data_IF_050469082610
#
_entry.id   IF_050469082610
#
_cell.length_a   1.000
_cell.length_b   1.000
_cell.length_c   1.000
_cell.angle_alpha   90.00
_cell.angle_beta   90.00
_cell.angle_gamma   90.00
#
_symmetry.space_group_name_H-M   'P 1'
#
loop_
_entity.id
_entity.type
_entity.pdbx_description
1 polymer ?
#
# COMPACT_ATOMS: atom_id res chain seq x y z
N UNK A 1 -15.82 -22.83 16.23
CA UNK A 1 -15.45 -22.32 15.39
C UNK A 1 -13.75 -21.93 15.91
N UNK A 2 -12.86 -22.54 15.41
CA UNK A 2 -11.19 -22.37 15.32
C UNK A 2 -10.53 -20.89 14.98
N UNK A 3 -10.51 -20.56 16.01
CA UNK A 3 -9.84 -18.71 16.59
C UNK A 3 -8.54 -18.89 15.36
N UNK A 4 -8.40 -17.95 14.65
CA UNK A 4 -7.74 -17.96 13.74
C UNK A 4 -7.05 -16.27 13.37
N UNK A 5 -5.31 -16.26 13.56
CA UNK A 5 -4.50 -15.07 13.09
C UNK A 5 -4.22 -15.36 11.77
N UNK A 6 -4.38 -14.14 11.15
CA UNK A 6 -4.02 -13.54 9.69
C UNK A 6 -2.98 -12.69 9.66
N UNK A 7 -1.67 -12.67 9.94
CA UNK A 7 -0.45 -11.65 9.56
C UNK A 7 -0.02 -11.54 8.31
N UNK A 8 -0.71 -10.19 7.64
CA UNK A 8 -0.19 -9.55 6.57
C UNK A 8 1.01 -8.69 6.49
N UNK A 9 2.21 -9.69 5.83
CA UNK A 9 3.79 -9.02 6.20
C UNK A 9 4.07 -8.32 4.44
N UNK A 10 3.95 -7.06 4.32
CA UNK A 10 3.92 -5.96 3.04
C UNK A 10 5.27 -6.77 2.59
N UNK A 11 5.55 -7.23 1.30
CA UNK A 11 6.87 -7.55 0.66
C UNK A 11 7.50 -8.70 0.47
N UNK A 12 6.86 -9.53 1.58
CA UNK A 12 7.40 -10.76 1.85
C UNK A 12 7.19 -11.93 0.27
N UNK A 13 8.36 -12.58 0.39
CA UNK A 13 8.25 -12.96 -0.79
C UNK A 13 8.63 -14.55 0.23
N UNK A 14 8.33 -15.95 -0.93
CA UNK A 14 9.67 -17.50 -0.72
C UNK A 14 11.04 -17.57 -0.53
N UNK A 15 11.53 -16.30 -1.33
CA UNK A 15 12.87 -16.33 -1.50
C UNK A 15 13.81 -15.29 -0.25
N UNK A 16 12.88 -14.94 0.63
CA UNK A 16 12.71 -13.94 1.85
C UNK A 16 12.81 -14.57 2.95
N UNK A 17 12.26 -15.74 2.97
CA UNK A 17 11.96 -17.16 4.17
C UNK A 17 13.64 -18.00 3.87
N UNK A 18 14.19 -17.67 5.11
CA UNK A 18 15.81 -18.06 5.99
C UNK A 18 16.32 -17.94 6.96
N UNK A 19 17.50 -17.81 6.77
CA UNK A 19 18.09 -18.01 7.92
C UNK A 19 18.16 -16.41 9.11
N UNK A 20 17.60 -15.47 8.36
CA UNK A 20 17.46 -14.48 8.59
C UNK A 20 15.82 -13.90 9.15
N UNK A 21 14.55 -14.77 9.00
CA UNK A 21 13.77 -15.00 9.39
C UNK A 21 13.22 -16.50 10.09
N UNK A 22 14.03 -17.22 11.19
CA UNK A 22 13.90 -18.12 12.02
C UNK A 22 12.18 -18.93 12.12
N UNK A 23 11.38 -17.76 12.40
CA UNK A 23 9.89 -17.53 12.87
C UNK A 23 9.22 -17.94 11.69
N UNK A 24 9.17 -17.52 10.82
CA UNK A 24 8.22 -17.11 9.57
C UNK A 24 9.02 -19.12 8.68
N UNK A 25 10.33 -19.31 8.98
CA UNK A 25 10.72 -20.67 8.37
C UNK A 25 10.13 -21.78 9.62
N UNK A 26 9.92 -21.92 10.60
CA UNK A 26 9.46 -22.42 11.37
C UNK A 26 7.95 -22.64 11.32
N UNK A 27 7.57 -21.75 11.05
CA UNK A 27 6.23 -22.25 10.75
C UNK A 27 5.68 -22.69 9.08
N UNK A 28 6.69 -21.94 8.15
CA UNK A 28 6.79 -22.94 6.89
C UNK A 28 6.92 -24.79 6.93
N UNK A 29 8.02 -24.94 7.96
CA UNK A 29 8.27 -26.23 8.34
C UNK A 29 7.11 -26.98 9.04
N UNK A 30 6.54 -26.48 9.80
CA UNK A 30 5.79 -26.89 10.60
C UNK A 30 3.98 -27.46 9.99
N UNK A 31 4.05 -25.90 9.04
CA UNK A 31 2.76 -26.00 8.16
C UNK A 31 3.04 -25.97 6.75
N UNK A 32 2.75 -25.41 5.90
CA UNK A 32 3.02 -25.27 4.45
C UNK A 32 3.22 -24.09 4.10
N UNK A 33 3.80 -23.88 2.66
CA UNK A 33 4.20 -22.23 2.08
C UNK A 33 3.88 -22.55 0.86
N UNK A 34 2.66 -21.46 0.30
CA UNK A 34 2.65 -21.42 -1.57
C UNK A 34 2.64 -20.08 -2.01
N UNK A 35 3.38 -20.02 -3.36
CA UNK A 35 2.66 -18.52 -3.61
C UNK A 35 1.63 -18.15 -3.70
N UNK A 36 1.72 -17.02 -3.86
CA UNK A 36 0.08 -16.37 -4.00
C UNK A 36 0.32 -15.72 -5.78
N UNK A 37 -0.73 -16.04 -6.23
CA UNK A 37 -0.97 -15.72 -7.44
C UNK A 37 -1.84 -14.05 -7.09
N UNK A 38 -1.14 -13.21 -7.68
CA UNK A 38 -1.75 -11.79 -7.14
C UNK A 38 -2.36 -10.97 -7.97
N UNK A 39 -3.38 -10.31 -8.15
CA UNK A 39 -3.99 -9.25 -9.03
C UNK A 39 -3.16 -7.97 -9.32
N UNK A 40 -3.25 -7.37 -11.10
CA UNK A 40 -3.12 -6.60 -11.14
C UNK A 40 -4.34 -5.30 -11.06
N UNK A 41 -3.44 -4.27 -10.27
CA UNK A 41 -2.02 -4.37 -10.35
C UNK A 41 -1.84 -4.63 -8.78
N UNK A 42 -0.62 -4.92 -8.53
CA UNK A 42 -0.31 -5.49 -7.04
C UNK A 42 0.09 -4.35 -6.30
N UNK A 43 -0.68 -3.98 -6.13
CA UNK A 43 -0.83 -2.48 -4.69
C UNK A 43 -1.30 -2.88 -3.38
N UNK A 44 -1.32 -2.28 -2.66
CA UNK A 44 -1.76 -2.23 -1.10
C UNK A 44 -3.14 -2.50 -1.03
N UNK A 45 -3.96 -1.44 -1.65
CA UNK A 45 -5.56 -1.18 -1.40
C UNK A 45 -5.99 -2.04 -2.49
N UNK A 46 -5.40 -2.37 -3.25
CA UNK A 46 -6.47 -3.51 -4.78
C UNK A 46 -6.27 -5.29 -4.03
N UNK A 47 -4.85 -5.75 -3.49
CA UNK A 47 -4.66 -6.50 -2.90
C UNK A 47 -5.35 -7.10 -1.84
N UNK A 48 -5.58 -5.78 -0.40
CA UNK A 48 -6.11 -6.19 0.26
C UNK A 48 -7.59 -6.43 -0.18
N UNK A 49 -8.16 -5.91 -0.77
CA UNK A 49 -9.39 -5.78 -0.79
C UNK A 49 -9.73 -6.86 -1.60
N UNK A 50 -8.75 -7.57 -2.82
CA UNK A 50 -9.02 -8.78 -3.41
C UNK A 50 -8.90 -10.05 -2.45
N UNK A 51 -8.05 -9.94 -1.45
CA UNK A 51 -8.09 -11.10 0.05
C UNK A 51 -9.02 -10.86 0.95
N UNK A 52 -10.09 -9.94 1.02
CA UNK A 52 -10.73 -9.65 1.99
C UNK A 52 -12.03 -10.02 1.43
N UNK A 53 -12.54 -9.88 -0.14
CA UNK A 53 -13.61 -9.98 -0.77
C UNK A 53 -14.03 -11.20 -1.30
N UNK A 54 -12.56 -11.94 -2.03
CA UNK A 54 -12.45 -12.90 -2.72
C UNK A 54 -12.78 -12.22 -4.13
N UNK A 55 -12.78 -11.26 -4.28
CA UNK A 55 -13.31 -10.64 -5.90
C UNK A 55 -11.82 -10.28 -6.07
N UNK A 56 -11.53 -10.20 -8.05
CA UNK A 56 -11.09 -9.15 -8.40
C UNK A 56 -11.14 -7.83 -8.21
N UNK A 57 -10.42 -6.44 -9.02
CA UNK A 57 -10.72 -5.03 -8.72
C UNK A 57 -11.91 -5.21 -9.45
N UNK A 58 -12.34 -5.46 -11.15
CA UNK A 58 -13.38 -4.94 -11.54
C UNK A 58 -14.73 -5.80 -10.67
N UNK A 59 -14.74 -6.52 -9.37
CA UNK A 59 -15.82 -6.65 -8.55
C UNK A 59 -15.88 -5.35 -7.83
N UNK A 60 -14.75 -5.51 -6.95
CA UNK A 60 -14.56 -4.73 -5.54
C UNK A 60 -13.81 -3.29 -5.69
N UNK A 61 -13.86 -2.41 -7.03
CA UNK A 61 -13.68 -1.18 -7.24
C UNK A 61 -13.03 -1.13 -6.79
N UNK A 62 -11.36 -1.55 -6.03
CA UNK A 62 -10.43 -0.89 -5.45
C UNK A 62 -9.11 -0.95 -6.83
N UNK A 63 -9.39 -0.21 -7.90
CA UNK A 63 -8.69 -0.59 -8.94
C UNK A 63 -6.70 -0.27 -8.83
N UNK A 64 -6.85 0.77 -8.10
CA UNK A 64 -5.27 0.63 -7.27
C UNK A 64 -5.19 1.60 -5.75
N UNK A 65 -4.32 2.10 -5.42
CA UNK A 65 -4.14 2.89 -3.94
C UNK A 65 -5.07 3.93 -4.02
N UNK A 66 -5.75 4.93 -5.11
CA UNK A 66 -6.33 5.61 -5.25
C UNK A 66 -6.71 5.41 -7.12
N UNK A 67 -7.43 6.36 -7.10
CA UNK A 67 -8.74 6.87 -8.35
C UNK A 67 -9.00 8.13 -8.59
N UNK A 68 -9.18 8.34 -9.64
CA UNK A 68 -10.48 9.73 -10.15
C UNK A 68 -11.37 9.44 -10.13
N UNK A 69 -12.24 10.18 -8.92
CA UNK A 69 -13.75 10.37 -8.40
C UNK A 69 -14.12 11.82 -9.87
N UNK A 70 -15.08 10.95 -10.90
CA UNK A 70 -15.03 11.29 -12.00
C UNK A 70 -15.98 12.60 -11.33
N UNK A 71 -17.13 12.23 -10.48
CA UNK A 71 -17.98 13.48 -10.50
C UNK A 71 -17.66 14.36 -9.40
N UNK A 72 -16.19 14.06 -8.52
CA UNK A 72 -15.51 15.24 -8.12
C UNK A 72 -14.61 16.17 -8.50
N UNK A 73 -14.18 15.75 -10.29
CA UNK A 73 -12.75 15.92 -10.77
C UNK A 73 -11.68 15.63 -9.89
N UNK A 74 -11.54 14.92 -9.05
CA UNK A 74 -10.38 15.11 -7.78
C UNK A 74 -9.62 13.72 -8.07
N UNK A 75 -8.48 13.55 -8.32
CA UNK A 75 -7.84 12.36 -7.56
C UNK A 75 -7.72 12.20 -6.56
N UNK A 76 -8.01 11.02 -5.50
CA UNK A 76 -7.89 10.92 -4.22
C UNK A 76 -7.22 9.27 -4.17
N UNK A 77 -5.76 9.53 -3.12
CA UNK A 77 -5.56 8.30 -2.79
C UNK A 77 -5.81 7.72 -1.19
N UNK A 78 -5.36 7.32 -0.71
CA UNK A 78 -5.32 6.32 0.37
C UNK A 78 -6.77 6.46 1.45
N UNK A 79 -7.65 6.55 0.81
CA UNK A 79 -8.98 6.80 1.44
C UNK A 79 -9.00 5.32 2.62
N UNK A 80 -9.76 5.76 3.59
CA UNK A 80 -10.03 4.69 4.47
C UNK A 80 -11.33 3.76 4.68
N UNK A 81 -12.29 4.73 4.25
CA UNK A 81 -13.99 4.60 4.15
C UNK A 81 -14.43 2.94 3.43
N UNK A 82 -14.43 1.46 4.35
CA UNK A 82 -14.81 0.76 3.68
C UNK A 82 -16.34 0.44 2.34
N UNK A 83 -16.97 1.74 2.94
CA UNK A 83 -17.97 1.87 1.81
C UNK A 83 -17.35 2.13 0.53
N UNK A 84 -16.25 2.05 0.20
CA UNK A 84 -15.45 2.39 -1.66
C UNK A 84 -15.43 1.03 -2.01
N UNK A 85 -15.29 0.08 -1.08
CA UNK A 85 -15.35 -1.29 -1.45
C UNK A 85 -16.39 -2.13 -1.54
N UNK A 86 -16.61 -2.86 -2.69
CA UNK A 86 -17.82 -3.40 -3.26
C UNK A 86 -17.43 -5.05 -2.61
N UNK A 87 -18.84 -5.87 -2.62
CA UNK A 87 -18.35 -7.32 -1.98
C UNK A 87 -18.76 -7.48 -1.21
N UNK A 88 -19.05 -9.03 -0.51
CA UNK A 88 -19.12 -9.40 0.96
C UNK A 88 -17.66 -9.90 1.30
N UNK A 89 -17.33 -9.11 2.80
CA UNK A 89 -15.89 -9.20 2.97
C UNK A 89 -15.51 -10.49 3.92
N UNK A 90 -14.93 -11.03 4.27
CA UNK A 90 -14.47 -12.36 4.81
C UNK A 90 -15.60 -12.06 6.78
N UNK A 91 -15.55 -11.01 7.42
CA UNK A 91 -15.90 -10.80 8.11
C UNK A 91 -17.31 -10.48 8.27
N UNK A 92 -18.22 -10.26 6.95
CA UNK A 92 -19.08 -10.55 6.52
C UNK A 92 -19.49 -11.90 6.23
N UNK A 93 -19.23 -12.33 5.77
CA UNK A 93 -19.19 -14.11 5.44
C UNK A 93 -19.43 -14.78 6.47
N UNK A 94 -17.99 -14.84 7.80
CA UNK A 94 -18.09 -15.41 8.98
C UNK A 94 -19.35 -14.90 9.70
N UNK A 95 -19.65 -13.72 9.98
CA UNK A 95 -21.15 -13.61 10.22
C UNK A 95 -21.97 -14.16 9.92
N UNK A 96 -22.42 -14.06 9.11
CA UNK A 96 -23.35 -15.29 8.13
C UNK A 96 -23.00 -16.48 8.14
N UNK A 97 -22.36 -16.95 8.34
CA UNK A 97 -21.76 -18.30 8.25
C UNK A 97 -22.20 -18.73 9.58
N UNK A 98 -22.41 -17.77 11.24
CA UNK A 98 -22.27 -18.05 12.77
C UNK A 98 -22.19 -16.37 13.16
N UNK A 99 -23.60 -16.29 13.54
CA UNK A 99 -23.79 -15.13 14.53
C UNK A 99 -22.41 -14.41 15.36
N UNK A 100 -22.02 -15.63 16.52
CA UNK A 100 -21.05 -15.83 17.05
C UNK A 100 -19.37 -15.30 16.60
N UNK A 101 -19.96 -14.92 15.49
CA UNK A 101 -17.96 -14.70 14.53
C UNK A 101 -18.32 -13.14 14.96
N UNK A 102 -17.07 -13.25 15.40
CA UNK A 102 -16.41 -11.57 15.48
C UNK A 102 -14.82 -11.45 15.05
N UNK A 103 -14.68 -10.09 14.54
CA UNK A 103 -13.22 -10.16 13.83
C UNK A 103 -12.98 -8.57 14.12
N UNK A 104 -11.49 -9.08 14.61
CA UNK A 104 -10.33 -8.02 15.15
C UNK A 104 -9.62 -7.42 13.60
N UNK A 105 -9.78 -6.02 13.37
CA UNK A 105 -9.24 -6.04 11.58
C UNK A 105 -8.35 -4.61 11.98
N UNK A 106 -7.02 -5.14 12.48
CA UNK A 106 -5.89 -3.79 12.61
C UNK A 106 -5.06 -3.59 11.78
N UNK A 107 -5.21 -2.31 11.19
CA UNK A 107 -4.12 -1.32 10.04
C UNK A 107 -4.46 -2.11 8.42
N UNK A 108 -5.26 -3.00 8.37
CA UNK A 108 -5.67 -3.32 7.03
C UNK A 108 -6.60 -1.78 6.26
N UNK A 109 -6.22 -1.70 4.83
CA UNK A 109 -6.72 -0.55 4.50
C UNK A 109 -8.55 -0.61 4.64
N UNK A 110 -8.97 0.43 4.15
CA UNK A 110 -10.62 0.43 4.37
C UNK A 110 -10.85 0.22 5.67
N UNK A 111 -10.23 0.48 6.65
CA UNK A 111 -10.85 0.05 7.98
C UNK A 111 -12.40 1.10 8.43
N UNK A 112 -11.99 2.82 8.39
CA UNK A 112 -12.85 3.26 8.65
C UNK A 112 -14.47 2.78 8.18
N UNK A 113 -15.35 2.54 8.96
CA UNK A 113 -17.00 2.43 8.97
C UNK A 113 -17.03 0.96 8.12
N UNK A 114 -16.04 0.59 8.64
CA UNK A 114 -16.33 -1.49 8.14
C UNK A 114 -17.34 -1.92 9.50
N UNK A 115 -18.09 -3.04 9.15
CA UNK A 115 -18.11 -3.39 10.42
C UNK A 115 -17.65 -4.92 10.95
N UNK A 116 -16.23 -5.00 10.53
CA UNK A 116 -15.36 -5.58 11.96
C UNK A 116 -15.65 -5.08 12.99
N UNK A 117 -15.93 -6.02 14.34
CA UNK A 117 -15.96 -5.51 15.62
C UNK A 117 -15.16 -5.04 16.39
N UNK A 118 -13.76 -4.97 15.77
CA UNK A 118 -12.49 -3.83 16.55
C UNK A 118 -11.72 -3.37 15.06
N UNK A 119 -11.42 -2.48 15.11
CA UNK A 119 -10.68 -2.16 14.24
C UNK A 119 -9.91 -0.50 14.49
N UNK A 120 -8.37 -0.79 14.37
CA UNK A 120 -7.75 0.38 13.76
C UNK A 120 -7.15 0.88 12.79
N UNK A 121 -6.81 2.17 12.14
CA UNK A 121 -6.21 2.00 11.16
C UNK A 121 -5.29 4.06 11.16
N UNK A 122 -3.88 4.22 10.51
CA UNK A 122 -3.91 5.62 10.65
C UNK A 122 -4.74 6.65 10.12
N UNK A 123 -4.95 7.81 11.24
CA UNK A 123 -5.49 8.81 11.13
C UNK A 123 -5.22 9.61 11.48
N UNK A 124 -4.36 10.98 10.89
CA UNK A 124 -3.65 11.84 11.97
C UNK A 124 -4.63 12.94 12.14
N UNK A 125 -5.12 14.05 12.98
CA UNK A 125 -5.28 14.91 13.16
C UNK A 125 -5.21 16.09 12.18
N UNK A 126 -5.84 17.11 11.70
CA UNK A 126 -5.27 18.38 10.73
C UNK A 126 -5.89 19.41 11.47
N UNK A 127 -5.51 20.02 12.26
CA UNK A 127 -6.00 21.14 12.77
C UNK A 127 -6.01 22.34 12.07
N UNK A 128 -6.95 23.36 11.84
CA UNK A 128 -7.11 24.41 11.34
C UNK A 128 -5.79 25.14 10.99
N UNK A 129 -4.67 25.03 11.82
CA UNK A 129 -3.42 25.86 11.84
C UNK A 129 -2.47 25.40 10.90
N UNK A 130 -2.47 24.16 10.59
CA UNK A 130 -1.92 23.40 9.01
C UNK A 130 -1.17 22.30 9.68
N UNK A 131 -0.85 22.13 11.46
CA UNK A 131 -0.11 20.83 11.90
C UNK A 131 -1.06 19.38 11.44
N UNK A 132 -0.11 18.60 11.13
CA UNK A 132 0.13 17.00 10.92
C UNK A 132 0.19 16.83 12.01
N UNK A 133 -0.93 16.26 13.41
CA UNK A 133 -0.67 15.31 14.68
C UNK A 133 -0.81 14.14 14.29
N UNK A 134 0.25 13.22 14.61
CA UNK A 134 0.19 11.68 14.80
C UNK A 134 -1.34 11.08 15.55
N UNK A 135 -1.73 10.08 14.88
CA UNK A 135 -3.38 9.85 15.49
C UNK A 135 -3.51 8.65 14.56
N UNK A 136 -4.28 8.16 15.39
CA UNK A 136 -5.07 6.67 14.73
C UNK A 136 -6.80 6.91 15.22
N UNK A 137 -7.33 5.45 14.51
CA UNK A 137 -8.81 6.27 14.40
C UNK A 137 -8.80 4.44 14.73
N UNK A 138 -9.84 4.51 15.47
CA UNK A 138 -10.14 3.03 16.32
C UNK A 138 -11.79 2.81 16.49
N UNK A 139 -12.29 1.52 16.37
CA UNK A 139 -13.90 1.42 16.56
C UNK A 139 -13.73 -0.14 17.27
N UNK A 140 -14.27 0.08 18.13
CA UNK A 140 -14.87 1.26 18.99
C UNK A 140 -14.23 2.35 19.46
N UNK A 141 -14.61 3.43 19.59
CA UNK A 141 -13.69 4.49 20.30
C UNK A 141 -13.63 4.49 21.55
N UNK A 142 -14.04 3.42 22.29
CA UNK A 142 -12.95 3.12 23.70
C UNK A 142 -11.82 2.56 23.25
N UNK A 143 -11.55 2.11 22.07
CA UNK A 143 -10.21 1.22 21.89
C UNK A 143 -9.45 1.96 21.62
N UNK A 144 -9.17 3.20 20.99
CA UNK A 144 -8.55 4.26 20.77
C UNK A 144 -8.26 4.75 21.90
N UNK A 145 -8.66 4.67 23.27
CA UNK A 145 -7.73 5.80 24.67
C UNK A 145 -7.22 4.08 24.91
N UNK A 146 -7.27 2.84 25.01
CA UNK A 146 -7.12 2.16 25.78
C UNK A 146 -5.86 1.48 24.71
N UNK A 147 -5.70 1.64 23.33
CA UNK A 147 -4.66 1.89 22.97
C UNK A 147 -3.11 2.96 23.03
N UNK A 148 -4.02 3.84 23.04
CA UNK A 148 -3.19 4.92 23.09
C UNK A 148 -2.35 5.06 24.79
N UNK A 149 -3.66 4.91 26.48
CA UNK A 149 -2.67 4.63 27.14
C UNK A 149 -1.88 3.11 27.44
N UNK A 150 -2.21 2.36 26.73
CA UNK A 150 -1.18 0.89 26.72
C UNK A 150 0.26 1.00 25.88
N UNK A 151 0.17 1.72 24.86
CA UNK A 151 1.06 1.83 24.01
C UNK A 151 1.54 3.24 23.50
N UNK A 152 1.12 4.02 23.99
CA UNK A 152 1.11 5.48 23.58
C UNK A 152 0.96 5.91 22.24
N UNK A 153 0.91 7.32 21.33
CA UNK A 153 0.59 7.71 20.72
C UNK A 153 1.21 7.12 19.18
N UNK A 154 0.20 6.44 18.10
CA UNK A 154 0.76 5.99 17.47
C UNK A 154 2.19 7.01 16.40
N UNK A 155 3.10 5.72 15.88
CA UNK A 155 4.39 6.67 15.62
C UNK A 155 3.74 6.69 13.78
N UNK A 156 3.32 7.56 13.85
CA UNK A 156 2.38 7.82 12.24
C UNK A 156 3.49 8.54 11.34
N UNK A 157 5.11 9.02 12.13
CA UNK A 157 6.03 9.50 10.71
C UNK A 157 7.27 8.29 10.82
N UNK A 158 6.55 7.36 11.67
CA UNK A 158 7.63 6.58 10.73
C UNK A 158 7.17 5.02 10.73
N UNK A 159 5.86 5.38 10.12
CA UNK A 159 4.73 4.43 9.28
C UNK A 159 4.96 4.50 7.69
N UNK A 160 5.46 6.47 7.29
CA UNK A 160 5.67 6.31 6.10
C UNK A 160 6.48 7.62 6.31
N UNK A 161 7.74 7.71 4.94
CA UNK A 161 8.48 8.81 4.42
C UNK A 161 10.20 8.60 5.06
N UNK A 162 11.07 9.39 4.90
CA UNK A 162 12.47 9.33 5.22
C UNK A 162 12.67 8.80 6.44
N UNK A 163 11.82 8.57 7.14
CA UNK A 163 12.03 8.22 8.84
C UNK A 163 11.50 7.01 9.25
N UNK A 164 11.05 6.22 7.76
CA UNK A 164 9.94 5.43 7.83
C UNK A 164 11.20 3.78 8.74
N UNK A 165 10.39 2.99 9.74
CA UNK A 165 11.21 2.42 10.16
C UNK A 165 10.62 1.37 11.59
N UNK A 166 11.15 -0.12 11.76
CA UNK A 166 10.29 -0.97 12.34
C UNK A 166 8.90 -0.68 13.75
N UNK A 167 9.10 0.58 14.13
CA UNK A 167 8.63 0.90 15.33
C UNK A 167 6.74 1.34 15.01
N UNK A 168 6.48 1.40 13.89
CA UNK A 168 5.37 1.48 13.30
C UNK A 168 4.60 0.05 13.47
N UNK A 169 5.14 -1.29 12.43
CA UNK A 169 4.85 -1.87 12.69
C UNK A 169 4.91 -2.77 14.21
N UNK A 170 5.90 -3.11 15.01
CA UNK A 170 5.98 -2.80 16.33
C UNK A 170 5.12 -2.19 17.65
N UNK A 171 4.37 -1.23 16.89
CA UNK A 171 2.97 -0.75 17.47
C UNK A 171 1.95 -1.30 17.22
N UNK A 172 1.49 -1.78 16.01
CA UNK A 172 0.63 -2.73 15.19
C UNK A 172 0.55 -3.76 15.39
N UNK A 173 2.08 -3.98 16.22
CA UNK A 173 1.34 -5.69 16.29
C UNK A 173 1.34 -5.61 17.81
N UNK A 174 1.88 -4.96 18.54
CA UNK A 174 1.85 -4.95 19.88
C UNK A 174 -0.01 -4.27 20.08
N UNK A 175 -0.37 -3.93 19.24
CA UNK A 175 -1.93 -3.25 19.41
C UNK A 175 -2.78 -4.53 18.74
N UNK A 176 -2.20 -5.25 18.15
CA UNK A 176 -3.35 -6.87 17.89
C UNK A 176 -3.02 -7.51 18.82
N UNK A 177 -1.60 -7.75 19.54
CA UNK A 177 -1.64 -8.58 20.66
C UNK A 177 -2.43 -8.31 21.59
N UNK A 178 -2.90 -6.58 22.13
CA UNK A 178 -3.42 -6.28 23.08
C UNK A 178 -5.08 -6.98 22.65
N UNK A 179 -5.37 -6.34 21.43
CA UNK A 179 -6.76 -7.03 21.09
C UNK A 179 -7.42 -8.34 21.08
N UNK A 180 -6.28 -8.97 20.73
CA UNK A 180 -6.21 -10.60 20.92
C UNK A 180 -6.82 -10.87 22.67
N UNK A 181 -5.83 -10.95 23.26
CA UNK A 181 -5.85 -11.02 24.52
C UNK A 181 -7.13 -10.20 25.25
N UNK A 182 -7.19 -9.06 25.08
CA UNK A 182 -8.90 -8.75 25.79
C UNK A 182 -9.94 -9.09 25.13
N UNK A 183 -10.09 -9.23 23.58
CA UNK A 183 -11.12 -9.53 23.00
C UNK A 183 -11.60 -10.65 22.31
N UNK A 184 -10.25 -11.32 22.40
CA UNK A 184 -10.39 -13.06 21.87
C UNK A 184 -11.25 -12.60 20.90
N UNK A 185 -11.04 -12.49 19.51
CA UNK A 185 -11.84 -12.24 18.27
C UNK A 185 -11.69 -13.32 17.94
N UNK A 186 -12.69 -14.07 16.89
CA UNK A 186 -13.01 -15.36 16.35
C UNK A 186 -11.63 -15.42 15.33
N UNK A 187 -11.60 -14.28 14.20
CA UNK A 187 -10.44 -13.74 13.23
C UNK A 187 -9.95 -12.51 13.70
N UNK A 188 -8.64 -12.45 13.48
CA UNK A 188 -7.37 -11.25 13.92
C UNK A 188 -6.76 -11.08 12.27
N UNK A 189 -7.05 -10.11 11.79
CA UNK A 189 -6.32 -9.13 10.52
C UNK A 189 -5.12 -8.80 11.37
N UNK A 190 -3.96 -9.04 11.08
CA UNK A 190 -3.19 -7.67 11.28
C UNK A 190 -2.25 -7.20 10.16
N UNK A 191 -1.17 -6.09 9.91
CA UNK A 191 -0.77 -5.26 8.92
C UNK A 191 0.58 -4.79 8.95
N UNK A 192 1.10 -5.25 8.51
CA UNK A 192 3.05 -5.03 9.05
C UNK A 192 3.83 -4.39 7.54
N UNK A 193 3.73 -3.57 7.49
CA UNK A 193 4.58 -2.45 6.16
C UNK A 193 5.80 -2.61 5.94
N UNK A 194 6.55 -2.77 7.55
CA UNK A 194 8.28 -2.53 7.87
C UNK A 194 9.30 -2.89 6.04
N UNK A 195 8.79 -4.02 6.15
CA UNK A 195 9.60 -4.84 5.26
C UNK A 195 9.67 -3.66 3.76
N UNK A 196 8.63 -3.33 2.88
CA UNK A 196 8.17 -2.60 1.98
C UNK A 196 9.02 -1.13 1.83
N UNK A 197 9.17 -0.09 3.02
CA UNK A 197 10.58 0.93 3.31
C UNK A 197 12.35 0.62 2.17
N UNK A 198 12.59 -0.33 3.02
CA UNK A 198 14.45 -0.60 2.74
C UNK A 198 14.30 -1.30 1.65
N UNK A 199 13.00 -2.57 0.78
CA UNK A 199 12.91 -2.83 0.05
C UNK A 199 12.53 -1.84 -1.40
N UNK A 200 11.84 -0.66 -1.03
CA UNK A 200 11.94 0.20 -2.06
C UNK A 200 13.03 1.08 -1.74
N UNK A 201 13.51 1.37 -1.31
CA UNK A 201 15.11 2.02 -1.12
C UNK A 201 16.14 1.09 -1.58
N UNK A 202 16.64 0.30 -1.42
CA UNK A 202 17.83 -0.48 -1.37
C UNK A 202 17.40 -1.86 -2.87
N UNK A 203 16.59 -1.96 -3.13
CA UNK A 203 16.09 -2.71 -3.75
C UNK A 203 16.01 -4.28 -2.94
N UNK A 204 15.30 -5.76 -3.62
CA UNK A 204 15.98 -6.79 -3.12
C UNK A 204 17.18 -7.38 -3.10
N UNK A 205 18.29 -6.70 -2.52
CA UNK A 205 19.24 -6.89 -2.43
C UNK A 205 19.62 -8.01 -0.64
N UNK A 206 19.58 -9.22 -1.37
CA UNK A 206 19.47 -10.16 0.13
C UNK A 206 20.75 -10.44 0.78
N UNK A 207 22.42 -9.56 0.65
CA UNK A 207 23.09 -9.36 1.36
C UNK A 207 23.32 -8.16 1.79
N UNK A 208 22.33 -7.28 1.57
CA UNK A 208 22.53 -5.72 1.96
C UNK A 208 22.35 -5.97 3.81
N UNK A 209 23.39 -5.27 4.57
CA UNK A 209 22.93 -5.79 5.85
C UNK A 209 21.62 -4.82 6.74
N UNK A 210 21.38 -3.91 5.63
CA UNK A 210 20.10 -3.94 6.38
C UNK A 210 18.75 -4.27 6.36
N UNK A 211 18.72 -4.55 5.27
CA UNK A 211 17.58 -5.78 4.26
C UNK A 211 17.80 -6.62 5.57
N UNK A 212 18.78 -7.63 5.41
CA UNK A 212 18.52 -8.93 6.76
C UNK A 212 18.59 -8.03 8.04
N UNK A 213 18.82 -6.96 8.58
CA UNK A 213 18.18 -6.20 9.82
C UNK A 213 16.67 -6.23 9.49
N UNK A 214 16.50 -5.95 8.59
CA UNK A 214 14.59 -5.32 8.22
C UNK A 214 13.91 -7.05 8.43
N UNK A 215 14.88 -7.60 8.09
CA UNK A 215 14.02 -8.90 7.95
C UNK A 215 13.95 -9.77 9.53
N UNK A 216 15.30 -9.62 10.43
CA UNK A 216 15.10 -10.30 11.32
C UNK A 216 13.92 -9.46 12.47
N UNK A 217 13.89 -7.79 11.99
CA UNK A 217 13.14 -7.31 13.12
C UNK A 217 11.41 -7.31 12.58
N UNK A 218 11.22 -7.88 11.30
CA UNK A 218 9.99 -7.98 11.30
C UNK A 218 9.63 -9.71 11.65
N UNK A 219 10.36 -10.42 11.60
CA UNK A 219 10.53 -11.97 12.33
C UNK A 219 10.30 -11.98 13.33
N UNK A 220 10.89 -11.29 14.09
CA UNK A 220 10.59 -11.15 15.49
C UNK A 220 9.38 -10.60 15.99
N UNK A 221 8.70 -9.63 15.34
CA UNK A 221 7.24 -9.28 15.40
C UNK A 221 6.40 -9.99 15.05
N UNK A 222 6.61 -10.83 14.05
CA UNK A 222 5.73 -12.43 13.50
C UNK A 222 5.96 -13.23 14.25
N UNK A 223 7.22 -13.74 15.05
CA UNK A 223 7.35 -14.42 16.16
C UNK A 223 6.13 -14.48 16.85
N UNK A 224 5.71 -13.06 18.02
CA UNK A 224 5.65 -12.52 18.79
C UNK A 224 4.28 -12.57 18.31
N UNK A 225 3.61 -12.77 17.42
CA UNK A 225 2.12 -12.60 17.22
C UNK A 225 1.90 -14.13 16.91
N UNK A 226 3.12 -15.00 16.34
CA UNK A 226 2.85 -16.51 16.10
C UNK A 226 2.85 -16.88 17.57
N UNK A 227 3.62 -16.83 18.41
CA UNK A 227 3.53 -17.65 19.80
C UNK A 227 2.18 -16.78 21.03
N UNK A 228 1.91 -16.08 20.27
CA UNK A 228 0.56 -15.44 21.23
C UNK A 228 -0.77 -16.18 20.83
N UNK A 229 -0.74 -16.48 19.33
CA UNK A 229 -1.99 -17.41 18.65
C UNK A 229 -1.50 -18.84 19.27
N UNK A 230 -0.25 -19.37 19.13
CA UNK A 230 -0.21 -20.81 19.65
C UNK A 230 -0.63 -21.28 21.05
N UNK A 231 -0.10 -20.11 21.87
CA UNK A 231 -0.33 -20.37 23.72
C UNK A 231 -2.02 -20.25 23.77
N UNK A 232 -3.15 -19.43 22.30
CA UNK A 232 -4.38 -19.09 22.55
C UNK A 232 -4.67 -20.69 21.59
N UNK A 233 -3.92 -21.14 20.80
CA UNK A 233 -4.55 -22.52 20.23
C UNK A 233 -5.17 -22.04 19.18
N UNK A 234 -4.97 -20.42 18.49
CA UNK A 234 -5.40 -20.04 17.19
C UNK A 234 -4.53 -20.99 15.79
N UNK A 235 -5.23 -20.84 14.95
CA UNK A 235 -4.10 -21.13 13.38
C UNK A 235 -3.92 -19.75 12.98
N UNK A 236 -2.70 -20.20 12.39
CA UNK A 236 -1.83 -19.14 12.03
C UNK A 236 -1.86 -18.58 10.18
N UNK A 237 -1.93 -17.49 9.67
CA UNK A 237 -1.81 -17.48 8.06
C UNK A 237 -0.87 -16.27 8.02
N UNK A 238 0.37 -16.53 7.30
CA UNK A 238 0.94 -15.48 7.13
C UNK A 238 0.74 -15.30 5.44
N UNK A 239 0.50 -13.80 4.67
CA UNK A 239 0.01 -13.62 3.67
C UNK A 239 0.76 -12.31 3.42
N UNK A 240 1.73 -12.35 2.19
CA UNK A 240 2.32 -10.90 1.30
C UNK A 240 1.01 -10.84 0.23
N UNK A 241 1.10 -9.20 -0.51
CA UNK A 241 0.38 -8.72 -1.14
C UNK A 241 1.33 -8.78 -2.67
N UNK A 242 2.68 -8.27 -2.56
CA UNK A 242 3.65 -8.10 -4.15
C UNK A 242 4.84 -8.52 -3.38
N UNK A 243 5.83 -8.99 -4.57
CA UNK A 243 7.10 -8.96 -4.63
C UNK A 243 7.60 -7.64 -4.51
N UNK A 244 8.60 -7.15 -4.34
CA UNK A 244 9.56 -5.76 -4.94
C UNK A 244 10.68 -6.47 -5.59
N UNK A 245 10.46 -5.77 -7.08
CA UNK A 245 11.62 -5.80 -7.71
C UNK A 245 12.24 -4.71 -7.83
N UNK A 246 13.86 -5.26 -8.59
CA UNK A 246 14.60 -3.87 -8.81
C UNK A 246 14.11 -2.83 -9.80
N UNK A 247 14.16 -1.76 -9.47
CA UNK A 247 14.18 -0.75 -10.59
C UNK A 247 15.51 0.59 -10.96
N UNK A 248 15.39 1.22 -11.86
CA UNK A 248 16.66 1.79 -12.29
C UNK A 248 15.86 3.13 -12.31
N UNK A 249 15.16 3.38 -12.77
CA UNK A 249 14.47 4.54 -13.07
C UNK A 249 13.31 5.09 -13.51
N UNK A 250 12.58 6.80 -13.28
CA UNK A 250 11.07 6.67 -13.30
C UNK A 250 10.50 6.19 -14.97
N UNK A 251 9.50 6.36 -15.17
CA UNK A 251 8.73 7.16 -16.83
C UNK A 251 7.83 7.95 -16.31
N UNK A 252 8.21 9.29 -16.96
CA UNK A 252 7.05 10.52 -16.51
C UNK A 252 5.81 10.30 -17.65
N UNK A 253 4.78 9.58 -17.46
CA UNK A 253 4.02 9.72 -18.35
C UNK A 253 3.28 10.99 -18.30
N UNK A 254 2.68 11.77 -17.49
CA UNK A 254 2.39 12.88 -17.15
C UNK A 254 3.37 14.12 -17.98
N UNK A 255 4.82 13.59 -17.88
CA UNK A 255 5.46 15.25 -18.96
C UNK A 255 5.33 14.54 -20.24
N UNK A 256 5.24 13.59 -21.11
CA UNK A 256 4.85 13.42 -22.05
C UNK A 256 3.56 13.74 -22.17
N UNK A 257 2.23 13.74 -21.99
CA UNK A 257 1.10 14.27 -22.12
C UNK A 257 1.09 15.58 -21.93
N UNK A 258 2.11 16.19 -20.98
CA UNK A 258 1.93 17.73 -20.63
C UNK A 258 2.73 18.51 -22.37
N UNK A 259 3.70 18.10 -22.61
CA UNK A 259 4.17 18.32 -23.98
C UNK A 259 3.39 18.16 -25.43
N UNK A 260 2.47 16.86 -24.89
CA UNK A 260 1.29 17.02 -25.78
C UNK A 260 -0.11 17.65 -26.33
N UNK A 261 0.19 18.84 -24.91
CA UNK A 261 -0.81 19.86 -24.42
C UNK A 261 -2.16 19.13 -23.93
N UNK A 262 -2.12 17.61 -24.01
CA UNK A 262 -3.18 16.80 -23.15
C UNK A 262 -3.52 17.58 -21.63
N UNK A 263 -2.48 17.47 -21.11
CA UNK A 263 -2.82 18.12 -19.66
C UNK A 263 -2.71 19.30 -19.41
N UNK A 264 -4.14 20.15 -18.79
CA UNK A 264 -4.25 21.49 -18.55
C UNK A 264 -3.55 21.48 -16.58
N UNK A 265 -3.06 23.05 -16.41
CA UNK A 265 -2.71 23.05 -15.36
C UNK A 265 -3.23 24.78 -14.67
N UNK A 266 -3.33 24.58 -13.59
CA UNK A 266 -3.79 25.87 -13.10
C UNK A 266 -2.90 26.64 -12.51
N UNK A 267 -2.10 27.59 -12.41
CA UNK A 267 -0.96 28.53 -12.04
C UNK A 267 -1.74 29.24 -10.80
N UNK A 268 -1.07 28.90 -9.60
CA UNK A 268 -0.98 29.15 -8.14
C UNK A 268 -0.16 30.44 -7.68
N UNK A 269 -0.05 30.27 -6.45
CA UNK A 269 0.61 31.33 -6.04
C UNK A 269 2.26 30.98 -6.32
N UNK A 270 3.00 32.12 -6.74
CA UNK A 270 4.78 31.90 -7.00
C UNK A 270 4.81 30.99 -8.16
N UNK A 271 3.64 31.27 -9.25
CA UNK A 271 3.53 30.24 -10.56
C UNK A 271 3.36 28.65 -10.66
N UNK A 272 3.28 28.30 -9.41
CA UNK A 272 3.52 27.10 -8.71
C UNK A 272 2.09 25.96 -9.90
N UNK A 273 2.75 25.11 -10.33
CA UNK A 273 1.40 24.56 -11.22
C UNK A 273 0.49 23.46 -10.77
N UNK A 274 -0.60 23.99 -10.26
CA UNK A 274 -1.30 22.39 -10.11
C UNK A 274 -2.12 21.95 -10.98
N UNK A 275 -2.27 20.57 -10.96
CA UNK A 275 -2.58 19.79 -12.29
C UNK A 275 -4.29 19.98 -11.87
N UNK A 276 -4.80 20.27 -13.37
CA UNK A 276 -6.38 20.20 -13.66
C UNK A 276 -7.29 18.96 -14.20
N UNK A 277 -7.14 17.74 -12.91
CA UNK A 277 -7.53 16.85 -13.35
C UNK A 277 -8.59 16.92 -14.48
N UNK A 278 -9.83 17.66 -14.08
CA UNK A 278 -11.40 17.88 -14.71
C UNK A 278 -10.82 18.45 -16.16
N UNK A 279 -9.94 19.43 -16.36
CA UNK A 279 -10.06 20.51 -17.40
C UNK A 279 -8.66 20.00 -18.03
N UNK A 280 -8.33 18.45 -17.80
CA UNK A 280 -7.26 17.69 -18.81
C UNK A 280 -7.86 16.99 -19.72
N UNK A 281 -7.57 16.70 -20.63
CA UNK A 281 -8.06 15.98 -21.93
C UNK A 281 -7.79 14.61 -21.81
N UNK A 282 -5.80 14.07 -21.43
CA UNK A 282 -5.57 13.06 -20.64
C UNK A 282 -4.77 13.26 -19.60
N UNK A 283 -4.62 12.47 -18.37
CA UNK A 283 -3.84 12.74 -17.19
C UNK A 283 -3.51 11.38 -16.90
N UNK A 284 -2.83 10.75 -16.13
CA UNK A 284 -2.10 9.53 -16.04
C UNK A 284 -1.96 9.74 -14.22
N UNK A 285 -2.79 8.66 -13.52
CA UNK A 285 -2.39 8.12 -11.96
C UNK A 285 -1.30 7.60 -11.97
N UNK A 286 -0.47 8.17 -11.28
CA UNK A 286 1.04 7.12 -11.28
C UNK A 286 0.73 6.34 -10.27
N UNK A 287 0.94 4.70 -10.28
CA UNK A 287 0.70 3.68 -8.66
C UNK A 287 1.93 3.05 -9.61
N UNK A 288 3.11 3.01 -8.54
CA UNK A 288 4.07 2.31 -8.70
C UNK A 288 4.35 1.93 -10.11
N UNK A 289 4.53 0.33 -10.89
CA UNK A 289 4.67 0.24 -11.77
C UNK A 289 3.62 -0.16 -12.74
N UNK A 290 2.29 0.53 -12.14
CA UNK A 290 1.25 0.40 -12.90
C UNK A 290 0.36 2.04 -13.12
N UNK A 291 -0.20 2.47 -13.70
CA UNK A 291 -1.00 4.11 -14.29
C UNK A 291 -2.09 4.12 -14.97
N UNK A 292 -2.84 4.30 -14.24
CA UNK A 292 -4.43 4.53 -15.02
C UNK A 292 -4.32 5.45 -15.53
N UNK A 293 -4.96 5.84 -16.96
CA UNK A 293 -4.83 7.03 -17.75
C UNK A 293 -5.83 7.25 -17.98
N UNK A 294 -6.51 8.47 -17.43
CA UNK A 294 -8.25 9.07 -17.47
C UNK A 294 -8.05 9.83 -18.67
N UNK A 295 -8.78 9.33 -19.93
CA UNK A 295 -8.88 10.06 -21.04
C UNK A 295 -10.59 10.46 -21.48
N UNK A 296 -10.84 11.97 -21.58
CA UNK A 296 -12.14 12.89 -21.08
C UNK A 296 -12.70 12.52 -22.77
N UNK A 297 -12.13 12.53 -23.47
CA UNK A 297 -12.45 12.28 -24.78
C UNK A 297 -12.20 10.84 -25.52
N UNK A 298 -12.95 10.15 -26.01
CA UNK A 298 -12.92 8.67 -26.69
C UNK A 298 -12.63 8.63 -27.90
N UNK A 299 -12.48 10.16 -28.67
CA UNK A 299 -12.06 10.20 -29.95
C UNK A 299 -10.06 10.32 -29.48
N UNK A 300 -9.74 10.70 -28.45
CA UNK A 300 -8.62 10.33 -28.01
C UNK A 300 -7.96 9.32 -28.01
N UNK A 301 -8.31 8.07 -26.95
CA UNK A 301 -8.19 6.70 -26.55
C UNK A 301 -6.99 6.48 -27.83
N UNK A 302 -7.07 6.48 -28.88
CA UNK A 302 -6.06 5.70 -29.74
C UNK A 302 -4.77 6.61 -29.76
N UNK A 303 -4.81 7.95 -30.13
CA UNK A 303 -3.75 9.08 -29.95
C UNK A 303 -3.23 8.48 -28.81
N UNK A 304 -3.44 8.98 -27.40
CA UNK A 304 -3.06 8.84 -26.06
C UNK A 304 -2.58 7.17 -26.04
N UNK A 305 -2.64 6.56 -25.87
CA UNK A 305 -2.48 4.80 -26.35
C UNK A 305 -1.36 4.79 -27.16
N UNK A 306 -1.49 4.81 -28.56
CA UNK A 306 0.03 5.42 -29.37
C UNK A 306 1.22 6.24 -28.37
N UNK A 307 1.07 7.55 -28.05
CA UNK A 307 2.17 8.33 -26.91
C UNK A 307 2.51 7.14 -26.47
N UNK A 308 1.82 6.62 -25.40
CA UNK A 308 2.25 5.91 -24.12
C UNK A 308 2.92 4.93 -24.36
N UNK A 309 2.59 3.95 -25.65
CA UNK A 309 3.43 2.46 -25.82
C UNK A 309 4.45 3.00 -26.73
N UNK A 310 4.39 4.06 -26.93
CA UNK A 310 6.10 4.54 -27.58
C UNK A 310 7.36 5.26 -26.88
N UNK A 311 7.03 5.26 -25.44
CA UNK A 311 7.82 5.48 -24.25
C UNK A 311 8.51 4.49 -23.72
N UNK A 312 10.12 4.67 -23.89
CA UNK A 312 10.70 3.49 -23.43
C UNK A 312 10.19 3.38 -21.58
N UNK A 313 10.66 2.18 -21.60
CA UNK A 313 10.21 1.72 -19.74
C UNK A 313 8.62 1.18 -19.86
N UNK A 314 7.85 1.55 -20.90
CA UNK A 314 6.50 1.05 -20.91
C UNK A 314 6.61 -0.31 -21.71
N UNK A 315 5.91 -1.60 -20.75
CA UNK A 315 5.75 -2.30 -21.94
C UNK A 315 4.45 -3.01 -22.27
N UNK A 316 3.09 -2.17 -21.56
CA UNK A 316 2.41 -2.32 -22.77
C UNK A 316 1.00 -1.44 -21.72
N UNK A 317 0.59 -1.22 -22.86
CA UNK A 317 -0.78 -0.44 -22.36
C UNK A 317 -2.11 -1.21 -22.65
N UNK A 318 -3.37 -1.07 -21.71
CA UNK A 318 -4.08 -2.10 -22.04
C UNK A 318 -5.39 -1.32 -22.00
N UNK A 319 -6.04 -1.30 -23.30
CA UNK A 319 -7.37 -0.88 -23.79
C UNK A 319 -8.83 -1.33 -22.96
N UNK A 320 -9.60 -1.19 -23.54
CA UNK A 320 -10.92 -2.23 -22.82
C UNK A 320 -10.88 -3.59 -22.92
N UNK A 321 -10.46 -4.38 -23.85
CA UNK A 321 -10.09 -5.55 -23.69
C UNK A 321 -9.37 -6.26 -22.92
N UNK A 322 -7.85 -5.61 -23.10
CA UNK A 322 -6.60 -5.49 -21.72
C UNK A 322 -7.28 -5.16 -20.48
N UNK A 323 -7.77 -4.62 -20.11
CA UNK A 323 -8.48 -4.04 -19.02
C UNK A 323 -8.98 -5.55 -18.77
N UNK A 324 -10.11 -5.78 -19.26
CA UNK A 324 -11.37 -6.98 -18.71
C UNK A 324 -10.59 -8.50 -18.57
N UNK A 325 -8.86 -8.85 -19.66
CA UNK A 325 -8.17 -9.84 -19.17
C UNK A 325 -7.74 -9.46 -17.78
N UNK A 326 -7.26 -8.53 -17.45
CA UNK A 326 -6.77 -8.37 -16.15
C UNK A 326 -7.52 -8.36 -14.88
N UNK A 327 -8.85 -8.35 -15.03
CA UNK A 327 -9.99 -7.99 -14.71
C UNK A 327 -10.24 -6.80 -14.08
N UNK A 328 -9.71 -5.58 -14.43
CA UNK A 328 -9.89 -4.13 -14.14
C UNK A 328 -10.72 -3.42 -15.01
N UNK A 329 -11.88 -4.09 -15.66
CA UNK A 329 -12.89 -3.51 -16.50
C UNK A 329 -13.94 -2.93 -15.06
N UNK A 330 -13.95 -1.67 -14.71
CA UNK A 330 -14.34 -1.24 -13.65
C UNK A 330 -14.38 0.12 -13.95
N UNK A 331 -15.92 0.67 -13.45
CA UNK A 331 -15.50 2.53 -14.23
C UNK A 331 -15.25 3.45 -13.02
N UNK A 332 -14.20 2.90 -12.03
CA UNK A 332 -13.38 3.64 -11.60
C UNK A 332 -11.62 3.66 -12.35
N UNK A 333 -11.31 2.83 -12.94
CA UNK A 333 -10.72 2.59 -14.12
C UNK A 333 -10.29 3.91 -14.60
N UNK A 334 -8.66 3.72 -15.47
CA UNK A 334 -8.79 4.65 -16.47
C UNK A 334 -9.11 4.47 -17.88
N UNK A 335 -9.49 4.71 -18.64
CA UNK A 335 -10.01 4.16 -20.25
C UNK A 335 -8.45 3.66 -20.38
N UNK A 336 -7.60 3.76 -20.16
CA UNK A 336 -6.07 2.54 -20.72
C UNK A 336 -5.43 2.95 -18.97
N UNK A 337 -4.74 1.72 -19.08
CA UNK A 337 -3.80 1.21 -17.95
C UNK A 337 -2.54 1.03 -18.34
N UNK A 338 -1.37 1.50 -18.48
CA UNK A 338 -0.27 1.25 -18.68
C UNK A 338 0.66 0.83 -17.70
N UNK A 339 1.61 -0.47 -17.85
CA UNK A 339 2.48 -0.97 -17.21
C UNK A 339 3.36 -1.00 -17.46
N UNK A 340 4.69 -0.83 -16.44
CA UNK A 340 5.45 -0.36 -17.08
C UNK A 340 6.96 -1.68 -17.20
N UNK A 341 7.49 -1.76 -17.85
CA UNK A 341 8.65 -2.94 -17.34
C UNK A 341 9.31 -3.11 -15.79
N UNK A 342 9.87 -4.42 -16.47
CA UNK A 342 9.98 -4.89 -15.16
C UNK A 342 11.03 -3.78 -13.89
N UNK A 343 12.05 -3.43 -14.45
CA UNK A 343 13.21 -2.11 -14.41
C UNK A 343 12.23 -1.10 -14.27
N UNK A 344 10.80 -0.36 -14.48
CA UNK A 344 11.17 1.03 -14.39
C UNK A 344 9.80 1.14 -13.60
N UNK A 345 9.52 2.08 -13.17
CA UNK A 345 8.20 2.36 -12.35
C UNK A 345 7.70 4.16 -13.13
N UNK A 346 6.45 4.45 -12.82
CA UNK A 346 5.75 5.47 -13.32
C UNK A 346 5.56 6.96 -12.15
N UNK A 347 6.12 8.26 -12.19
CA UNK A 347 6.13 8.97 -11.49
C UNK A 347 4.71 10.24 -11.70
N UNK A 348 3.85 10.49 -10.77
CA UNK A 348 3.12 11.60 -11.03
C UNK A 348 3.73 12.76 -11.48
N UNK A 349 4.65 13.12 -12.16
CA UNK A 349 5.14 14.21 -12.27
C UNK A 349 4.68 14.83 -13.62
N UNK A 350 4.12 16.09 -13.60
CA UNK A 350 3.39 16.81 -14.65
C UNK A 350 4.17 18.21 -15.01
N UNK A 351 4.80 18.77 -14.15
CA UNK A 351 5.57 20.19 -14.52
C UNK A 351 6.30 19.47 -15.47
N UNK A 352 6.97 20.62 -16.05
CA UNK A 352 7.77 20.55 -17.16
C UNK A 352 9.18 21.08 -16.62
N UNK A 353 8.87 22.15 -15.32
CA UNK A 353 10.14 22.49 -14.97
C UNK A 353 10.06 22.74 -13.48
N UNK A 354 10.82 22.29 -13.03
CA UNK A 354 10.78 21.93 -11.15
C UNK A 354 10.80 23.06 -10.01
N UNK A 355 11.18 24.74 -11.23
CA UNK A 355 10.81 26.04 -10.29
C UNK A 355 9.08 25.58 -10.39
N UNK A 356 8.49 25.60 -10.94
CA UNK A 356 6.92 25.39 -11.24
C UNK A 356 6.16 24.58 -10.32
N UNK A 357 7.09 23.23 -9.70
CA UNK A 357 6.18 22.24 -9.30
C UNK A 357 5.52 22.78 -8.00
N UNK A 358 4.79 22.12 -7.64
CA UNK A 358 3.55 22.34 -6.63
C UNK A 358 4.08 22.17 -5.18
N UNK A 359 4.21 22.95 -4.25
CA UNK A 359 4.35 23.48 -2.63
C UNK A 359 4.61 21.20 -2.00
N UNK A 360 3.31 20.78 -2.70
CA UNK A 360 3.52 19.44 -1.84
C UNK A 360 4.36 18.55 -2.33
N UNK A 361 4.98 18.73 -3.91
CA UNK A 361 6.22 17.76 -4.30
C UNK A 361 7.05 17.75 -3.61
N UNK A 362 7.61 18.78 -2.82
CA UNK A 362 8.73 18.74 -1.98
C UNK A 362 8.62 17.81 -0.48
N UNK A 363 7.27 17.73 -0.50
CA UNK A 363 7.46 17.70 0.98
C UNK A 363 6.64 15.83 1.11
N UNK A 364 6.79 15.42 2.24
CA UNK A 364 5.80 13.83 2.90
C UNK A 364 4.63 14.26 2.58
N UNK A 365 3.29 14.08 1.95
CA UNK A 365 1.97 14.40 1.63
C UNK A 365 1.42 13.62 0.49
N UNK A 366 1.12 12.27 1.05
CA UNK A 366 0.24 11.34 0.22
C UNK A 366 -1.02 11.76 -0.39
N UNK A 367 -2.11 12.78 0.09
CA UNK A 367 -3.30 13.10 0.07
C UNK A 367 -3.36 14.33 -1.01
N UNK A 368 -2.12 14.53 -1.17
CA UNK A 368 -2.55 16.09 -1.84
C UNK A 368 -1.79 15.76 -3.50
N UNK A 369 -0.63 14.63 -3.58
CA UNK A 369 -0.32 14.08 -4.69
C UNK A 369 -1.39 13.55 -5.40
N UNK A 370 -1.44 13.76 -6.81
CA UNK A 370 -1.77 13.28 -7.73
C UNK A 370 -1.51 12.02 -8.11
N UNK A 371 -1.14 10.89 -7.37
CA UNK A 371 -0.21 9.47 -7.68
C UNK A 371 0.76 9.28 -6.57
N UNK A 372 1.08 8.72 -6.81
CA UNK A 372 2.06 7.31 -5.45
C UNK A 372 3.77 8.08 -5.75
N UNK A 373 4.37 8.59 -5.02
CA UNK A 373 5.53 8.91 -5.31
C UNK A 373 6.82 8.62 -3.88
N UNK A 374 7.20 7.03 -4.56
CA UNK A 374 8.00 6.50 -3.96
C UNK A 374 9.08 7.18 -3.13
N UNK A 375 9.85 8.56 -3.67
CA UNK A 375 10.75 9.37 -3.60
C UNK A 375 10.46 10.15 -1.99
N UNK A 376 9.42 10.42 -1.77
CA UNK A 376 8.79 10.50 -0.36
C UNK A 376 9.75 9.46 0.84
N UNK A 377 10.34 8.36 0.48
CA UNK A 377 10.98 7.30 1.49
C UNK A 377 12.54 8.36 1.69
N UNK A 378 13.19 9.22 0.93
CA UNK A 378 14.15 9.49 1.03
C UNK A 378 14.75 11.20 1.41
N UNK A 379 15.59 11.59 2.31
CA UNK A 379 15.85 13.21 1.98
C UNK A 379 16.48 13.54 0.75
N UNK A 380 16.06 14.45 0.96
CA UNK A 380 17.19 15.21 -0.29
C UNK A 380 18.35 15.29 -0.69
N UNK A 381 19.22 14.56 -1.11
CA UNK A 381 20.34 14.38 -1.21
C UNK A 381 21.49 15.53 -0.88
N UNK A 382 20.62 17.31 -1.94
CA UNK A 382 21.42 18.09 -1.60
C UNK A 382 21.24 18.71 -0.21
N UNK A 383 20.56 18.54 0.80
CA UNK A 383 20.92 18.69 2.40
C UNK A 383 21.70 18.11 2.69
N UNK A 384 22.60 19.08 3.29
CA UNK A 384 23.46 18.90 3.92
C UNK A 384 23.49 17.95 5.22
N UNK A 385 22.39 18.02 6.13
CA UNK A 385 22.20 17.79 7.16
C UNK A 385 20.54 17.96 7.18
N UNK A 386 19.92 16.81 6.54
CA UNK A 386 18.78 16.70 6.38
C UNK A 386 17.11 16.79 8.04
N UNK A 387 18.01 16.15 9.04
CA UNK A 387 17.15 16.43 10.43
C UNK A 387 17.93 17.69 11.09
N UNK A 388 18.99 18.26 10.93
CA UNK A 388 18.84 19.73 11.43
C UNK A 388 18.20 20.40 10.70
N UNK A 389 17.80 20.38 9.40
CA UNK A 389 17.07 21.27 8.36
C UNK A 389 15.45 20.93 8.92
N UNK A 390 15.02 19.80 8.74
CA UNK A 390 13.77 19.68 9.89
C UNK A 390 13.81 19.81 10.91
N UNK A 391 14.47 20.00 11.87
CA UNK A 391 14.39 20.74 13.15
C UNK A 391 14.13 22.14 13.11
N UNK A 392 15.23 22.76 12.28
CA UNK A 392 14.86 24.24 12.01
C UNK A 392 13.40 24.42 11.62
N UNK A 393 12.73 23.96 10.48
CA UNK A 393 11.60 23.85 10.05
C UNK A 393 10.75 23.69 11.57
N UNK A 394 10.41 23.31 12.18
CA UNK A 394 9.76 22.88 13.37
C UNK A 394 9.82 23.70 14.23
N UNK A 395 11.46 23.88 14.55
CA UNK A 395 11.26 25.12 15.58
C UNK A 395 10.86 26.77 14.79
N UNK A 396 10.98 26.91 13.31
CA UNK A 396 9.82 28.11 13.15
C UNK A 396 8.74 27.77 12.92
N UNK A 397 7.61 27.04 13.13
CA UNK A 397 6.68 26.73 12.89
C UNK A 397 6.38 26.59 14.62
N UNK A 398 6.91 26.16 15.48
CA UNK A 398 6.84 26.18 17.17
C UNK A 398 6.79 27.70 17.52
N UNK A 399 7.20 28.64 16.58
CA UNK A 399 7.67 30.24 16.31
C UNK A 399 6.83 30.56 16.31
N UNK A 400 5.22 30.23 15.48
CA UNK A 400 4.20 30.82 14.53
C UNK A 400 4.00 31.10 12.76
N UNK A 401 5.76 30.76 12.73
CA UNK A 401 6.20 31.00 11.53
C UNK A 401 5.67 30.14 10.43
N UNK A 402 5.16 30.36 9.30
CA UNK A 402 4.91 29.50 8.40
C UNK A 402 6.53 28.84 7.70
N UNK A 403 6.17 27.56 7.76
CA UNK A 403 7.80 26.74 6.96
C UNK A 403 7.05 25.66 6.02
N UNK A 404 7.00 25.46 4.82
CA UNK A 404 7.60 23.87 4.65
C UNK A 404 8.79 22.62 4.84
N UNK A 405 7.80 21.65 5.19
CA UNK A 405 8.87 20.65 5.20
C UNK A 405 9.01 19.86 3.87
N UNK A 406 10.01 20.93 3.08
CA UNK A 406 10.34 20.86 1.71
C UNK A 406 11.91 19.91 2.06
N UNK A 407 11.82 18.46 2.11
CA UNK A 407 13.02 17.62 2.39
C UNK A 407 13.21 16.90 1.39
N UNK A 408 12.37 16.57 0.43
CA UNK A 408 11.79 15.31 -0.88
C UNK A 408 12.50 16.06 -1.68
N UNK A 409 13.59 15.41 -2.57
CA UNK A 409 13.72 15.59 -4.14
C UNK A 409 13.03 15.75 -5.32
N UNK A 410 12.92 16.27 -5.76
CA UNK A 410 12.18 16.38 -7.10
C UNK A 410 13.09 15.58 -8.98
N UNK A 411 14.85 15.88 -8.44
CA UNK A 411 15.22 15.51 -9.35
C UNK A 411 16.18 14.07 -9.22
N UNK A 412 15.64 12.98 -8.05
CA UNK A 412 16.38 12.11 -7.87
C UNK A 412 16.10 10.78 -8.04
N UNK A 413 14.83 10.87 -9.15
CA UNK A 413 13.95 9.36 -9.11
C UNK A 413 14.85 8.57 -9.55
N UNK A 414 16.05 8.37 -9.12
CA UNK A 414 16.93 6.68 -9.41
C UNK A 414 17.29 6.57 -7.73
N UNK A 415 16.89 7.46 -7.11
CA UNK A 415 16.77 6.75 -5.74
C UNK A 415 16.50 5.21 -5.49
N UNK A 416 15.09 5.61 -5.90
CA UNK A 416 14.36 4.27 -5.57
C UNK A 416 14.82 3.00 -6.64
N UNK A 417 15.01 1.78 -5.45
CA UNK A 417 15.54 1.10 -6.20
C UNK A 417 14.77 -0.71 -6.35
N UNK A 418 13.78 -0.74 -5.63
CA UNK A 418 12.65 -1.04 -5.52
C UNK A 418 11.54 -1.07 -6.02
N UNK A 419 10.67 -1.91 -6.39
CA UNK A 419 9.14 -1.59 -7.07
C UNK A 419 8.01 -2.49 -7.06
N UNK A 420 7.18 -2.25 -7.23
CA UNK A 420 5.96 -2.85 -7.45
C UNK A 420 4.67 -2.48 -8.28
N UNK A 421 3.35 -3.74 -8.55
CA UNK A 421 2.52 -2.91 -9.00
C UNK A 421 2.19 -3.90 -10.51
N UNK A 422 3.43 -4.38 -10.60
CA UNK A 422 3.41 -5.84 -11.97
C UNK A 422 3.61 -6.28 -11.39
N UNK A 423 2.70 -7.85 -11.34
CA UNK A 423 2.94 -9.10 -10.91
C UNK A 423 4.26 -9.46 -11.46
N UNK A 424 5.71 -10.21 -10.15
CA UNK A 424 6.70 -10.56 -10.87
C UNK A 424 6.19 -11.91 -11.62
N UNK A 425 7.67 -12.06 -12.42
CA UNK A 425 7.47 -13.53 -13.49
C UNK A 425 7.57 -14.91 -12.90
N UNK A 426 8.41 -14.18 -11.64
CA UNK A 426 9.26 -15.73 -10.88
C UNK A 426 8.17 -15.88 -9.59
N UNK A 427 7.35 -16.63 -9.56
CA UNK A 427 6.44 -16.80 -7.72
C UNK A 427 7.20 -16.83 -6.81
N UNK A 428 8.76 -17.12 -6.96
CA UNK A 428 9.49 -17.37 -5.37
C UNK A 428 9.96 -15.27 -5.27
N UNK A 429 9.72 -14.61 -6.47
CA UNK A 429 9.43 -12.82 -5.86
C UNK A 429 8.56 -12.85 -6.10
N UNK A 430 7.33 -12.92 -5.98
CA UNK A 430 6.08 -12.54 -5.88
C UNK A 430 5.52 -12.93 -3.86
N UNK A 431 4.32 -12.79 -4.07
CA UNK A 431 3.57 -12.98 -2.85
C UNK A 431 4.15 -14.51 -2.43
N UNK A 432 3.25 -14.86 -1.14
CA UNK A 432 2.91 -16.32 -0.67
C UNK A 432 1.89 -15.81 0.20
N UNK A 433 1.52 -17.19 0.42
CA UNK A 433 0.98 -17.71 1.86
C UNK A 433 1.61 -19.11 2.50
N UNK A 434 1.86 -18.66 3.72
CA UNK A 434 1.72 -19.41 4.62
C UNK A 434 0.58 -19.93 5.65
N UNK A 435 0.54 -21.63 6.05
CA UNK A 435 -0.76 -21.80 7.13
C UNK A 435 0.13 -22.86 8.26
N UNK A 436 -0.56 -22.62 9.42
CA UNK A 436 -0.36 -23.95 10.08
C UNK A 436 -1.28 -25.06 9.85
N UNK A 437 -1.95 -24.94 9.28
CA UNK A 437 -3.06 -25.83 8.35
C UNK A 437 -2.46 -26.47 7.55
N UNK A 438 -1.88 -27.53 7.50
CA UNK A 438 -0.61 -27.71 5.79
C UNK A 438 -2.12 -28.11 4.90
N UNK A 439 -2.68 -28.89 5.33
CA UNK A 439 -3.98 -29.62 4.66
C UNK A 439 -5.15 -28.60 4.42
N UNK A 440 -5.06 -27.36 4.42
CA UNK A 440 -5.86 -26.23 3.97
C UNK A 440 -5.23 -25.44 2.81
N UNK A 441 -3.76 -25.83 2.68
CA UNK A 441 -3.08 -25.56 1.88
C UNK A 441 -2.54 -26.63 0.38
N UNK A 442 -3.17 -27.95 0.59
CA UNK A 442 -3.22 -28.66 -0.51
C UNK A 442 -3.21 -28.30 -1.72
N UNK A 443 -2.15 -28.96 -3.00
CA UNK A 443 -2.40 -28.39 -4.25
C UNK A 443 -1.34 -28.32 -4.53
N UNK A 444 -1.25 -28.18 -5.91
CA UNK A 444 0.37 -27.65 -6.70
C UNK A 444 0.15 -26.76 -7.33
N UNK A 445 1.44 -25.81 -7.30
CA UNK A 445 1.25 -23.86 -8.02
C UNK A 445 0.79 -23.37 -6.90
N UNK A 446 0.76 -21.89 -7.26
CA UNK A 446 0.31 -20.60 -6.77
C UNK A 446 -1.45 -21.13 -6.20
N UNK A 447 -1.56 -20.48 -4.80
CA UNK A 447 -2.61 -20.11 -4.49
C UNK A 447 -3.37 -18.95 -4.90
N UNK A 448 -4.50 -18.93 -5.35
CA UNK A 448 -5.00 -17.39 -6.68
C UNK A 448 -5.61 -16.31 -5.27
N UNK A 449 -5.13 -15.31 -5.56
CA UNK A 449 -5.77 -14.37 -4.19
C UNK A 449 -7.40 -14.18 -4.06
N UNK A 450 -7.57 -14.52 -5.24
CA UNK A 450 -9.33 -14.39 -5.07
C UNK A 450 -9.98 -15.16 -4.20
N UNK A 451 -8.70 -16.72 -4.18
CA UNK A 451 -9.66 -18.17 -2.86
C UNK A 451 -8.86 -17.33 -2.17
N UNK A 452 -8.21 -16.26 -1.32
CA UNK A 452 -8.28 -16.63 0.21
C UNK A 452 -8.83 -16.12 0.92
N UNK A 453 -9.86 -16.12 0.46
CA UNK A 453 -11.40 -15.21 1.53
C UNK A 453 -11.38 -16.64 1.91
N UNK A 454 -12.05 -17.80 1.13
CA UNK A 454 -12.33 -18.79 1.34
C UNK A 454 -11.38 -19.83 1.89
N UNK A 455 -10.16 -19.58 2.11
CA UNK A 455 -8.78 -20.33 2.51
C UNK A 455 -9.37 -19.72 4.24
N UNK A 456 -9.22 -18.65 4.56
CA UNK A 456 -9.61 -17.83 5.90
C UNK A 456 -10.41 -18.56 6.59
N UNK A 457 -11.84 -18.58 5.56
CA UNK A 457 -13.01 -19.15 6.38
C UNK A 457 -13.16 -20.55 6.40
N UNK A 458 -12.23 -21.51 6.05
CA UNK A 458 -12.20 -22.56 6.10
C UNK A 458 -11.05 -22.86 7.18
N UNK A 459 -9.99 -22.31 7.70
CA UNK A 459 -9.45 -22.25 8.75
C UNK A 459 -10.45 -21.81 9.77
N UNK A 460 -11.45 -21.24 10.01
CA UNK A 460 -11.82 -21.06 10.74
C UNK A 460 -13.44 -21.50 11.36
N UNK A 461 -13.60 -21.94 10.00
CA UNK A 461 -14.65 -23.29 10.01
C UNK A 461 -14.63 -24.87 10.33
N UNK A 462 -12.88 -25.34 10.07
CA UNK A 462 -12.55 -26.33 10.05
C UNK A 462 -13.03 -27.47 11.52
#
# INVERSE_FOLDING_TARGET
MQPTLVILVVGLTPSLIGEDTPNLKRLCADGGLRPLATVTPAVTCTVQSTLATGLPPSGHGAVANGWYFRDLAEVWLWRQSNRLIGGEKIWEAGKRKNPDFTCAKMFWWYNMYSSADWSATPRPMYPADGRKIPDHYAEPLELHDELDAKLGQFPLFTFWGPVADISSSDWIMKSTLHVMETRKPTLALTYLPHLDYNLQRLGPDLDHPRLKQDLREIDACCGELIEAAEREGRAVIVVSEYGITNVTDAVHINRALRQAGLIRVRPEEFGREILDAGASTAFALADHQIAHVYVQDPARIGEVKALIEAMDGVEQVLDEDGKRAFGLDHPRSGELVAISKPDRWFSYYYWLDDAVAPDFARTVDIHRKPGYDPVELFFDPAIANPKLAAGWRLAKRKLGQRALMDVISLKDTQLVKGSHGRPTDDPNEGPLVISSKPNLLDGDGPVEATAFKQLVLDHVFS
#
